data_IF_861049931899
#
_entry.id   IF_861049931899
#
_cell.length_a   1.000
_cell.length_b   1.000
_cell.length_c   1.000
_cell.angle_alpha   90.00
_cell.angle_beta   90.00
_cell.angle_gamma   90.00
#
_symmetry.space_group_name_H-M   'P 1'
#
loop_
_entity.id
_entity.type
_entity.pdbx_description
1 polymer ?
#
# COMPACT_ATOMS: atom_id res chain seq x y z
N UNK A 1 12.18 12.33 4.51
CA UNK A 1 11.84 11.34 3.23
C UNK A 1 10.65 11.25 3.42
N UNK A 2 9.68 11.10 3.14
CA UNK A 2 8.09 10.47 3.47
C UNK A 2 8.01 9.05 3.16
N UNK A 3 7.10 8.66 3.78
CA UNK A 3 6.83 7.19 4.01
C UNK A 3 5.18 7.08 2.75
N UNK A 4 5.68 5.84 1.79
CA UNK A 4 4.84 5.13 1.13
C UNK A 4 3.30 5.69 2.21
N UNK A 5 1.99 6.22 1.26
CA UNK A 5 1.18 5.75 1.31
C UNK A 5 -0.04 5.52 0.58
N UNK A 6 -0.60 4.60 1.34
CA UNK A 6 -1.74 3.69 0.30
C UNK A 6 -2.93 3.96 0.44
N UNK A 7 -3.65 3.75 -0.52
CA UNK A 7 -5.27 3.89 -0.89
C UNK A 7 -6.18 2.41 -0.87
N UNK A 8 -6.82 2.25 -0.12
CA UNK A 8 -7.45 0.79 -0.35
C UNK A 8 -9.35 1.25 -0.62
N UNK A 9 -9.77 1.07 -1.52
CA UNK A 9 -11.31 1.52 -2.19
C UNK A 9 -12.07 0.22 -2.31
N UNK A 10 -12.73 0.34 -1.12
CA UNK A 10 -13.35 -0.94 -0.49
C UNK A 10 -14.79 -1.28 -1.96
N UNK A 11 -15.57 -2.06 -1.88
CA UNK A 11 -17.15 -2.27 -2.76
C UNK A 11 -18.10 -1.28 -2.53
N UNK A 12 -17.97 -1.09 -1.27
CA UNK A 12 -18.66 0.48 -0.59
C UNK A 12 -18.72 1.60 -0.81
N UNK A 13 -17.48 2.29 -1.86
CA UNK A 13 -17.56 3.17 -1.96
C UNK A 13 -16.40 4.19 -0.94
N UNK A 14 -16.34 3.50 0.13
CA UNK A 14 -15.20 3.90 1.30
C UNK A 14 -13.46 3.71 0.88
N UNK A 15 -13.22 4.10 1.74
CA UNK A 15 -12.23 4.18 1.35
C UNK A 15 -11.32 4.31 2.58
N UNK A 16 -9.84 3.55 2.68
CA UNK A 16 -8.61 3.11 3.64
C UNK A 16 -7.50 3.84 3.50
N UNK A 17 -7.24 4.45 4.32
CA UNK A 17 -5.83 5.13 3.98
C UNK A 17 -4.59 4.80 4.62
N UNK A 18 -3.66 4.64 4.34
CA UNK A 18 -2.32 3.84 5.24
C UNK A 18 -1.06 4.39 5.24
N UNK A 19 -0.51 4.34 5.99
CA UNK A 19 1.14 5.14 5.85
C UNK A 19 1.73 3.61 6.49
N UNK A 20 2.67 3.53 5.55
CA UNK A 20 3.46 2.26 5.65
C UNK A 20 5.08 2.88 6.12
N UNK A 21 5.64 2.08 7.19
CA UNK A 21 6.96 2.91 8.25
C UNK A 21 8.12 1.50 7.45
N UNK A 22 8.96 1.61 6.40
CA UNK A 22 9.76 0.90 5.69
C UNK A 22 11.06 1.21 6.58
N UNK A 23 11.18 1.65 7.37
CA UNK A 23 12.08 2.00 8.62
C UNK A 23 11.56 0.71 9.88
N UNK A 24 10.69 0.11 10.19
CA UNK A 24 10.07 -0.40 11.27
C UNK A 24 10.24 -1.63 10.95
N UNK A 25 9.38 -1.89 9.56
CA UNK A 25 9.42 -3.06 8.63
C UNK A 25 9.63 -3.45 7.46
N UNK A 26 10.95 -2.94 6.97
CA UNK A 26 11.45 -2.77 5.69
C UNK A 26 10.97 -4.22 4.36
N UNK A 27 10.96 -5.58 4.90
CA UNK A 27 10.30 -6.45 4.67
C UNK A 27 9.16 -6.00 4.07
N UNK A 28 7.90 -5.88 4.79
CA UNK A 28 6.82 -6.31 5.01
C UNK A 28 6.49 -5.24 4.08
N UNK A 29 6.92 -4.13 4.10
CA UNK A 29 6.62 -2.90 3.36
C UNK A 29 6.36 -3.20 2.03
N UNK A 30 7.85 -3.78 1.55
CA UNK A 30 8.12 -3.88 0.32
C UNK A 30 6.91 -5.15 -0.10
N UNK A 31 7.03 -6.09 0.38
CA UNK A 31 6.28 -7.64 0.61
C UNK A 31 4.41 -6.65 -0.16
N UNK A 32 4.85 -6.17 0.80
CA UNK A 32 3.08 -5.27 0.87
C UNK A 32 2.90 -4.05 -0.94
N UNK A 33 3.82 -3.77 -1.03
CA UNK A 33 3.69 -2.73 -2.17
C UNK A 33 4.00 -3.78 -3.49
N UNK A 34 4.82 -4.28 -3.40
CA UNK A 34 5.02 -5.67 -4.52
C UNK A 34 3.62 -6.26 -4.56
N UNK A 35 2.47 -6.67 -3.74
CA UNK A 35 1.56 -7.51 -3.76
C UNK A 35 0.69 -6.05 -4.30
N UNK A 36 0.49 -5.12 -4.04
CA UNK A 36 -0.34 -4.09 -4.39
C UNK A 36 -0.15 -3.70 -5.81
N UNK A 37 1.68 -3.59 -6.61
CA UNK A 37 1.52 -3.58 -7.67
C UNK A 37 1.23 -4.82 -8.86
N UNK A 38 1.28 -5.97 -8.18
CA UNK A 38 0.93 -7.17 -9.18
C UNK A 38 -0.67 -7.48 -9.15
N UNK A 39 -1.61 -6.94 -7.66
CA UNK A 39 -2.79 -7.20 -7.25
C UNK A 39 -3.60 -6.07 -8.77
N UNK A 40 -2.58 -4.96 -8.72
CA UNK A 40 -3.37 -4.04 -9.93
C UNK A 40 -2.87 -3.58 -10.65
N UNK A 41 -2.52 -4.70 -11.67
CA UNK A 41 -2.03 -4.32 -12.77
C UNK A 41 -2.89 -3.32 -13.69
N UNK A 42 -2.94 -2.18 -13.32
CA UNK A 42 -3.50 -0.71 -14.21
C UNK A 42 -2.24 -0.12 -14.97
N UNK A 43 -2.76 -0.12 -15.81
CA UNK A 43 -2.06 0.94 -17.14
C UNK A 43 -2.50 2.45 -16.77
#
# INVERSE_FOLDING_TARGET
MANPIVRITMDSGKTIRLELYPEIAPVTVENFLDLVKKAFITA
#
